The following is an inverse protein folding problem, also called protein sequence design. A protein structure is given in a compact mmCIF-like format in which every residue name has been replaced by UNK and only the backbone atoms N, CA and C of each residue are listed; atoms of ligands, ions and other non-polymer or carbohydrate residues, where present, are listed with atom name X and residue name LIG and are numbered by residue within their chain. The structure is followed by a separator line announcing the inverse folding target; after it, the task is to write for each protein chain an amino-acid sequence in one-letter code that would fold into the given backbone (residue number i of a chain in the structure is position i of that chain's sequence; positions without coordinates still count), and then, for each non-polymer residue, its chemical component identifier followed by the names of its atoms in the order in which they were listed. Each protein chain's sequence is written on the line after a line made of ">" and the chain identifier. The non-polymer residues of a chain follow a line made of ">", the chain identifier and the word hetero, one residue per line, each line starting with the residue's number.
data_IF_109666811440
#
_entry.id   IF_109666811440
#
_cell.length_a   1.000
_cell.length_b   1.000
_cell.length_c   1.000
_cell.angle_alpha   90.00
_cell.angle_beta   90.00
_cell.angle_gamma   90.00
#
_symmetry.space_group_name_H-M   'P 1'
#
loop_
_entity.id
_entity.type
_entity.pdbx_description
1 polymer ?
#
# COMPACT_ATOMS: atom_id res chain seq x y z
N UNK A 1 27.26 -62.41 9.73
CA UNK A 1 26.42 -63.24 9.56
C UNK A 1 25.82 -64.43 10.28
N UNK A 2 24.78 -64.04 11.19
CA UNK A 2 24.82 -64.78 12.22
C UNK A 2 22.84 -65.08 12.07
N UNK A 3 22.79 -66.64 11.79
CA UNK A 3 21.67 -67.27 11.93
C UNK A 3 21.22 -67.62 13.79
N UNK A 4 20.03 -67.22 14.27
CA UNK A 4 18.85 -67.67 15.25
C UNK A 4 18.03 -68.41 14.62
N UNK A 5 17.66 -69.82 14.74
CA UNK A 5 16.98 -70.56 14.31
C UNK A 5 16.24 -70.85 16.06
N UNK A 6 14.84 -70.33 16.48
CA UNK A 6 14.51 -70.87 17.98
C UNK A 6 13.21 -71.43 17.51
N UNK A 7 12.85 -72.92 17.73
CA UNK A 7 11.62 -73.18 17.63
C UNK A 7 10.96 -73.82 19.29
N UNK A 8 9.88 -74.52 18.74
CA UNK A 8 9.27 -75.03 19.85
C UNK A 8 8.06 -74.61 20.62
N UNK A 9 6.78 -74.80 20.99
CA UNK A 9 6.03 -75.30 20.69
C UNK A 9 4.69 -75.21 21.31
N UNK A 10 3.29 -75.02 20.40
CA UNK A 10 2.07 -74.89 20.35
C UNK A 10 1.55 -75.12 22.21
N UNK A 11 -0.08 -74.37 22.08
CA UNK A 11 -1.14 -75.17 22.81
C UNK A 11 -2.64 -74.33 22.19
N UNK A 12 -3.40 -75.40 21.52
CA UNK A 12 -4.52 -75.13 21.40
C UNK A 12 -5.84 -75.83 22.42
N UNK A 13 -6.38 -75.64 22.56
CA UNK A 13 -7.58 -74.69 21.80
C UNK A 13 -9.10 -74.53 22.46
N UNK A 14 -10.20 -73.47 22.29
CA UNK A 14 -11.03 -73.81 22.27
C UNK A 14 -11.87 -72.26 22.25
N UNK A 15 -12.65 -71.84 21.11
CA UNK A 15 -13.89 -71.90 20.53
C UNK A 15 -14.78 -70.47 21.01
N UNK A 16 -15.09 -69.78 20.43
CA UNK A 16 -15.95 -68.80 20.26
C UNK A 16 -16.35 -68.48 19.22
N UNK A 17 -17.56 -69.14 18.58
CA UNK A 17 -18.00 -68.40 17.65
C UNK A 17 -19.13 -67.57 17.79
N UNK A 18 -18.82 -66.10 17.97
CA UNK A 18 -20.08 -65.10 18.36
C UNK A 18 -19.83 -64.28 17.27
N UNK A 19 -20.82 -64.27 16.57
CA UNK A 19 -21.15 -63.48 15.38
C UNK A 19 -21.18 -62.21 15.42
N UNK A 20 -21.06 -61.41 14.65
CA UNK A 20 -21.61 -59.59 14.09
C UNK A 20 -20.56 -58.78 14.82
N UNK A 21 -19.83 -58.46 13.85
CA UNK A 21 -19.83 -57.06 13.37
C UNK A 21 -20.84 -56.10 14.09
N UNK A 22 -20.40 -54.97 14.24
CA UNK A 22 -20.81 -53.58 14.06
C UNK A 22 -19.90 -52.70 15.48
N UNK A 23 -19.70 -51.86 14.68
CA UNK A 23 -18.66 -50.29 15.65
C UNK A 23 -17.83 -50.40 15.73
N UNK A 24 -16.94 -50.44 14.41
CA UNK A 24 -15.22 -50.33 13.85
C UNK A 24 -15.98 -48.92 12.99
N UNK A 25 -15.84 -47.39 13.95
CA UNK A 25 -16.30 -46.56 14.02
C UNK A 25 -15.86 -45.36 15.10
N UNK A 26 -14.70 -45.34 15.72
CA UNK A 26 -14.81 -43.82 16.56
C UNK A 26 -12.85 -43.32 16.47
N UNK A 27 -13.43 -43.25 14.68
CA UNK A 27 -11.77 -42.60 13.55
C UNK A 27 -12.01 -42.10 13.18
N UNK A 28 -13.34 -41.29 13.10
CA UNK A 28 -13.86 -40.46 11.49
C UNK A 28 -14.42 -39.58 11.95
N UNK A 29 -14.33 -38.46 12.73
CA UNK A 29 -14.39 -36.93 13.01
C UNK A 29 -13.60 -36.10 12.95
N UNK A 30 -12.69 -36.87 12.89
CA UNK A 30 -11.05 -35.66 12.49
C UNK A 30 -11.07 -35.74 11.13
N UNK A 31 -11.66 -35.83 10.46
CA UNK A 31 -11.64 -35.70 8.76
C UNK A 31 -12.69 -34.84 8.19
N UNK A 32 -13.44 -34.28 8.87
CA UNK A 32 -14.45 -33.40 8.17
C UNK A 32 -14.02 -31.69 8.82
N UNK A 33 -12.65 -31.54 8.89
CA UNK A 33 -12.01 -29.80 9.42
C UNK A 33 -11.29 -29.93 7.87
N UNK A 34 -11.04 -30.93 7.15
CA UNK A 34 -10.84 -30.60 5.63
C UNK A 34 -12.02 -29.91 4.95
N UNK A 35 -12.35 -28.69 5.50
CA UNK A 35 -12.72 -27.43 4.75
C UNK A 35 -11.97 -27.62 3.38
N UNK A 36 -12.28 -28.42 2.41
CA UNK A 36 -11.78 -28.12 1.43
C UNK A 36 -11.63 -27.07 0.89
N UNK A 37 -11.11 -25.94 1.39
CA UNK A 37 -10.58 -24.66 0.88
C UNK A 37 -9.99 -24.26 -0.42
N UNK A 38 -10.98 -23.82 -1.14
CA UNK A 38 -10.61 -23.59 -2.70
C UNK A 38 -10.06 -22.41 -2.70
N UNK A 39 -8.98 -22.40 -2.91
CA UNK A 39 -8.04 -21.00 -3.23
C UNK A 39 -8.48 -20.01 -3.99
N UNK A 40 -9.22 -20.46 -5.09
CA UNK A 40 -10.23 -19.83 -5.53
C UNK A 40 -11.11 -18.61 -5.13
N UNK A 41 -11.63 -18.98 -4.07
CA UNK A 41 -12.93 -17.97 -3.08
C UNK A 41 -12.29 -17.30 -2.03
N UNK A 42 -10.81 -17.29 -1.93
CA UNK A 42 -9.85 -16.40 -1.00
C UNK A 42 -10.39 -14.97 -1.58
N UNK A 43 -11.17 -14.27 0.05
CA UNK A 43 -10.89 -12.80 -0.05
C UNK A 43 -10.19 -12.33 1.00
N UNK A 44 -9.59 -11.32 0.82
CA UNK A 44 -8.63 -10.72 1.81
C UNK A 44 -9.68 -10.20 3.12
N UNK A 45 -9.07 -10.17 4.10
CA UNK A 45 -9.86 -9.88 5.43
C UNK A 45 -9.85 -8.14 5.26
N UNK A 46 -11.37 -8.45 5.46
CA UNK A 46 -12.29 -6.81 5.41
C UNK A 46 -11.00 -5.60 6.35
N UNK A 47 -10.50 -5.98 6.97
CA UNK A 47 -9.71 -4.51 7.82
C UNK A 47 -8.52 -4.04 6.87
N UNK A 48 -7.62 -5.68 6.05
CA UNK A 48 -7.22 -5.82 5.03
C UNK A 48 -7.84 -5.16 3.85
N UNK A 49 -8.76 -5.04 3.20
CA UNK A 49 -9.11 -4.61 2.27
C UNK A 49 -9.17 -3.35 2.32
N UNK A 50 -10.45 -2.75 3.29
CA UNK A 50 -10.38 -1.76 3.54
C UNK A 50 -9.19 -0.92 3.63
N UNK A 51 -8.38 -1.17 4.34
CA UNK A 51 -6.72 -0.46 4.43
C UNK A 51 -6.15 -0.23 2.96
N UNK A 52 -6.26 -0.76 2.31
CA UNK A 52 -5.85 -1.10 0.81
C UNK A 52 -6.63 0.02 -0.02
N UNK A 53 -7.88 -0.42 -0.14
CA UNK A 53 -9.11 0.54 -0.59
C UNK A 53 -8.48 2.10 -0.52
N UNK A 54 -8.25 2.31 1.04
CA UNK A 54 -8.48 3.53 1.19
C UNK A 54 -7.10 4.09 0.86
N UNK A 55 -5.77 3.22 1.04
CA UNK A 55 -4.57 3.99 0.33
C UNK A 55 -4.68 4.01 -1.29
N UNK A 56 -4.94 3.24 -1.81
CA UNK A 56 -5.60 3.36 -3.47
C UNK A 56 -6.26 4.18 -3.76
N UNK A 57 -7.09 4.76 -2.95
CA UNK A 57 -8.03 6.21 -3.10
C UNK A 57 -6.85 7.47 -2.91
N UNK A 58 -6.38 7.41 -1.61
CA UNK A 58 -5.32 8.88 -1.50
C UNK A 58 -4.66 8.47 -2.52
N UNK A 59 -3.65 7.42 -2.77
CA UNK A 59 -3.02 7.64 -3.96
C UNK A 59 -3.16 8.01 -5.65
N UNK A 60 -4.38 7.50 -5.77
CA UNK A 60 -5.44 8.35 -6.86
C UNK A 60 -5.44 9.34 -6.76
N UNK A 61 -6.09 10.00 -5.68
CA UNK A 61 -6.11 11.76 -5.56
C UNK A 61 -5.07 12.68 -5.34
N UNK A 62 -3.67 11.45 -4.85
CA UNK A 62 -2.24 12.31 -5.46
C UNK A 62 -1.68 12.40 -6.68
N UNK A 63 -2.49 11.47 -7.30
CA UNK A 63 -1.57 10.97 -8.90
C UNK A 63 -2.32 12.34 -9.39
N UNK A 64 -3.79 12.58 -9.53
CA UNK A 64 -4.20 13.31 -10.26
C UNK A 64 -4.03 14.45 -10.19
N UNK A 65 -3.90 15.14 -8.78
CA UNK A 65 -3.49 16.36 -8.54
C UNK A 65 -2.16 16.84 -8.51
N UNK A 66 -1.40 15.98 -8.37
CA UNK A 66 0.15 16.07 -9.32
C UNK A 66 0.41 16.27 -10.59
N UNK A 67 -0.40 15.46 -11.47
CA UNK A 67 -0.80 15.58 -12.87
C UNK A 67 -1.53 16.99 -13.53
N UNK A 68 -2.02 17.35 -12.55
CA UNK A 68 -2.59 19.10 -12.83
C UNK A 68 -2.20 19.64 -12.70
N UNK A 69 -1.46 19.91 -11.23
CA UNK A 69 -0.54 20.67 -11.26
C UNK A 69 0.33 20.56 -12.03
N UNK A 70 1.22 19.65 -12.72
CA UNK A 70 1.78 19.35 -13.83
C UNK A 70 1.69 20.16 -14.78
N UNK A 71 0.65 20.05 -14.91
CA UNK A 71 -0.27 20.60 -16.27
C UNK A 71 -0.44 21.95 -16.07
N UNK A 72 -0.89 22.19 -15.13
CA UNK A 72 -1.02 24.15 -15.50
C UNK A 72 0.22 24.72 -15.06
N UNK A 73 1.30 24.34 -14.37
CA UNK A 73 2.75 24.77 -14.60
C UNK A 73 3.51 25.06 -15.92
N UNK A 74 3.24 23.64 -16.36
CA UNK A 74 3.75 23.60 -17.89
C UNK A 74 3.18 25.00 -19.01
N UNK A 75 1.87 25.17 -18.76
CA UNK A 75 1.09 26.62 -19.66
C UNK A 75 1.61 27.74 -18.90
N UNK A 76 2.03 27.80 -17.53
CA UNK A 76 2.75 28.62 -16.78
C UNK A 76 4.24 28.95 -17.55
N UNK A 77 4.53 27.95 -17.70
CA UNK A 77 6.38 27.80 -18.26
C UNK A 77 6.31 28.46 -19.67
N UNK A 78 5.19 28.07 -20.52
CA UNK A 78 4.89 28.75 -21.58
C UNK A 78 4.76 30.28 -21.69
N UNK A 79 4.13 30.79 -20.77
CA UNK A 79 3.78 32.14 -20.91
C UNK A 79 5.22 32.54 -20.30
N UNK A 80 6.13 32.08 -18.83
CA UNK A 80 7.04 33.16 -18.64
C UNK A 80 8.31 32.62 -19.45
N UNK A 81 8.44 31.66 -20.65
CA UNK A 81 9.36 31.62 -21.55
C UNK A 81 9.23 32.98 -22.42
N UNK A 82 7.80 33.89 -22.65
CA UNK A 82 7.93 34.22 -24.04
C UNK A 82 8.65 36.34 -23.45
N UNK A 83 8.93 36.04 -21.64
CA UNK A 83 9.21 36.89 -21.48
C UNK A 83 10.86 36.95 -20.90
N UNK A 84 11.35 38.16 -21.39
CA UNK A 84 13.17 38.88 -21.58
C UNK A 84 13.61 37.69 -20.25
N UNK A 85 14.43 36.52 -20.38
CA UNK A 85 15.00 35.96 -19.59
C UNK A 85 16.48 36.61 -19.01
N UNK A 86 16.80 38.03 -19.21
CA UNK A 86 17.70 38.67 -19.04
C UNK A 86 17.83 38.95 -17.18
N UNK A 87 16.53 39.47 -16.60
CA UNK A 87 16.38 39.65 -15.24
C UNK A 87 16.13 38.74 -14.68
N UNK A 88 17.08 38.98 -13.12
CA UNK A 88 17.12 37.23 -11.82
C UNK A 88 15.70 37.07 -12.05
N UNK A 89 14.74 38.01 -11.37
CA UNK A 89 13.29 37.25 -11.26
C UNK A 89 12.79 36.42 -12.37
N UNK A 90 12.64 36.85 -13.33
CA UNK A 90 12.23 35.66 -14.27
C UNK A 90 13.25 34.83 -14.54
N UNK A 91 14.26 34.94 -14.31
CA UNK A 91 14.96 33.38 -14.40
C UNK A 91 14.92 32.92 -12.89
N UNK A 92 14.83 32.99 -11.48
CA UNK A 92 14.37 32.68 -10.36
C UNK A 92 12.49 31.70 -10.84
N UNK A 93 11.76 32.47 -10.96
CA UNK A 93 10.46 31.47 -11.18
C UNK A 93 10.91 30.46 -12.34
N UNK A 94 11.65 30.65 -13.72
CA UNK A 94 11.81 29.63 -13.91
C UNK A 94 12.51 28.33 -13.92
N UNK A 95 13.04 28.67 -12.52
CA UNK A 95 13.56 27.52 -12.12
C UNK A 95 12.64 26.70 -10.90
N UNK A 96 11.73 27.47 -10.31
CA UNK A 96 10.92 26.86 -8.97
C UNK A 96 9.66 26.43 -10.39
N UNK A 97 9.18 27.50 -11.94
CA UNK A 97 8.18 26.27 -12.64
C UNK A 97 8.88 25.09 -13.40
N UNK A 98 10.38 24.94 -13.64
CA UNK A 98 10.55 23.93 -13.86
C UNK A 98 10.56 22.69 -12.89
N UNK A 99 12.08 23.11 -11.89
CA UNK A 99 11.48 22.02 -10.81
C UNK A 99 10.28 22.04 -9.64
N UNK A 100 9.70 22.42 -9.82
CA UNK A 100 7.73 22.44 -9.64
C UNK A 100 7.25 21.10 -10.39
N UNK A 101 7.44 21.42 -11.73
CA UNK A 101 7.08 20.03 -12.72
C UNK A 101 7.76 18.82 -12.89
N UNK A 102 8.90 18.91 -12.16
CA UNK A 102 9.69 17.92 -12.60
C UNK A 102 9.18 17.26 -11.22
N UNK A 103 9.40 17.89 -10.18
CA UNK A 103 8.51 17.20 -8.63
C UNK A 103 7.64 16.48 -8.51
N UNK A 104 6.21 17.50 -9.45
CA UNK A 104 5.19 16.93 -9.23
C UNK A 104 4.92 15.53 -10.28
N UNK A 105 5.58 15.55 -11.79
CA UNK A 105 5.49 14.54 -12.49
C UNK A 105 6.54 13.25 -11.68
N UNK A 106 7.50 13.38 -10.43
CA UNK A 106 8.12 12.34 -9.66
C UNK A 106 7.02 12.25 -8.90
N UNK A 107 6.00 12.95 -8.45
CA UNK A 107 5.23 12.57 -7.39
C UNK A 107 3.89 11.84 -7.98
N UNK A 108 3.64 11.80 -8.94
CA UNK A 108 2.68 10.86 -9.96
C UNK A 108 2.91 10.14 -9.93
N UNK A 109 4.07 9.95 -10.55
CA UNK A 109 4.33 8.56 -11.09
C UNK A 109 4.38 7.29 -9.83
N UNK A 110 5.37 8.01 -8.56
CA UNK A 110 5.57 7.58 -7.11
C UNK A 110 4.32 6.90 -6.79
N UNK A 111 3.01 8.09 -6.79
CA UNK A 111 1.59 7.14 -6.49
C UNK A 111 1.37 6.64 -7.16
N UNK A 112 1.91 6.43 -8.55
CA UNK A 112 1.30 4.92 -9.60
C UNK A 112 1.54 3.77 -8.98
N UNK A 113 3.05 4.18 -8.73
CA UNK A 113 3.92 2.98 -8.15
C UNK A 113 3.21 2.43 -6.70
N UNK A 114 3.07 3.37 -6.16
CA UNK A 114 2.00 2.83 -4.67
C UNK A 114 0.84 1.71 -4.88
N UNK A 115 -0.32 2.37 -5.96
CA UNK A 115 -1.66 2.43 -6.46
C UNK A 115 -0.68 0.74 -7.02
N UNK A 116 0.20 0.41 -7.85
CA UNK A 116 0.75 -0.53 -8.70
C UNK A 116 0.71 -1.82 -7.36
N UNK A 117 1.96 -1.28 -6.35
CA UNK A 117 1.99 -2.30 -5.13
C UNK A 117 0.78 -3.10 -4.21
N UNK A 118 -0.39 -1.71 -4.14
CA UNK A 118 -1.45 -2.23 -3.48
C UNK A 118 -2.21 -3.16 -4.41
N UNK A 119 -2.35 -3.19 -5.45
CA UNK A 119 -3.23 -4.01 -6.51
C UNK A 119 -2.41 -5.43 -6.71
N UNK A 120 -0.85 -5.45 -6.32
CA UNK A 120 -0.35 -6.33 -6.76
C UNK A 120 -0.13 -7.30 -5.34
N UNK A 121 -0.56 -6.57 -4.25
CA UNK A 121 -1.02 -7.10 -3.00
C UNK A 121 -1.53 -8.48 -2.89
N UNK A 122 -3.26 -8.26 -3.56
CA UNK A 122 -4.31 -8.96 -3.31
C UNK A 122 -3.88 -10.51 -4.05
N UNK A 123 -3.05 -10.41 -5.41
CA UNK A 123 -3.00 -11.14 -5.95
C UNK A 123 -1.51 -12.10 -5.36
N UNK A 124 -0.77 -11.61 -4.98
CA UNK A 124 0.27 -11.87 -3.94
C UNK A 124 -0.33 -12.84 -2.85
N UNK A 125 -0.55 -12.36 -1.75
CA UNK A 125 -2.08 -12.40 -1.04
C UNK A 125 -2.91 -14.05 -1.16
N UNK A 126 -3.14 -13.92 -2.52
CA UNK A 126 -3.74 -15.18 -2.95
C UNK A 126 -3.16 -16.37 -3.58
N UNK A 127 -1.81 -16.03 -4.20
CA UNK A 127 -0.38 -16.92 -4.10
C UNK A 127 -0.11 -17.57 -3.42
N UNK A 128 0.63 -16.86 -1.80
CA UNK A 128 1.12 -17.17 -0.72
C UNK A 128 0.03 -18.45 0.08
N UNK A 129 -1.55 -18.20 0.18
CA UNK A 129 -2.34 -19.11 0.49
C UNK A 129 -2.03 -20.15 0.15
N UNK A 130 -1.60 -19.91 -1.45
CA UNK A 130 -1.60 -21.70 -2.88
C UNK A 130 -0.44 -22.34 -1.97
N UNK A 131 0.67 -21.36 -2.14
CA UNK A 131 2.23 -21.77 -1.94
C UNK A 131 2.77 -21.87 -0.58
N UNK A 132 2.42 -21.04 0.25
CA UNK A 132 3.07 -21.66 1.73
C UNK A 132 1.78 -21.67 2.27
N UNK A 133 1.60 -22.40 3.33
CA UNK A 133 0.82 -23.33 4.28
C UNK A 133 0.67 -22.58 5.55
N UNK A 134 1.80 -22.30 5.74
CA UNK A 134 1.95 -21.87 7.19
C UNK A 134 1.83 -20.05 7.25
N UNK A 135 1.70 -19.38 5.85
CA UNK A 135 1.40 -17.96 5.72
C UNK A 135 0.42 -17.69 6.29
N UNK A 136 0.62 -16.41 6.98
CA UNK A 136 -1.11 -15.52 7.54
C UNK A 136 -2.13 -15.63 6.72
N UNK A 137 -2.16 -15.63 5.66
CA UNK A 137 -3.11 -15.20 4.30
C UNK A 137 -3.77 -16.64 4.64
N UNK A 138 -3.19 -18.18 4.38
CA UNK A 138 -3.52 -19.19 4.29
C UNK A 138 -3.98 -19.33 5.78
N UNK A 139 -3.19 -19.43 7.20
CA UNK A 139 -4.00 -19.90 7.88
C UNK A 139 -5.70 -18.80 8.46
N UNK A 140 -5.56 -17.75 7.98
CA UNK A 140 -6.69 -16.67 7.92
C UNK A 140 -7.97 -17.31 6.74
N UNK A 141 -7.29 -17.81 5.72
CA UNK A 141 -8.08 -19.10 4.57
C UNK A 141 -8.83 -20.10 5.15
N UNK A 142 -8.37 -20.85 6.78
CA UNK A 142 -8.75 -21.62 7.15
C UNK A 142 -9.65 -21.36 8.59
N UNK A 143 -10.12 -20.01 8.69
CA UNK A 143 -10.55 -19.41 9.56
C UNK A 143 -10.01 -19.41 10.77
N UNK A 144 -8.47 -19.41 11.04
CA UNK A 144 -7.80 -18.33 12.20
C UNK A 144 -8.43 -16.93 11.66
N UNK A 145 -8.31 -16.68 13.39
CA UNK A 145 -8.34 -14.83 13.89
C UNK A 145 -7.31 -14.37 13.78
N UNK A 146 -7.50 -13.02 13.39
CA UNK A 146 -6.28 -12.32 12.33
C UNK A 146 -5.73 -11.70 14.41
N UNK A 147 -4.37 -11.85 14.46
CA UNK A 147 -3.99 -11.24 15.73
C UNK A 147 -4.13 -9.83 15.67
N UNK A 148 -4.60 -9.49 16.92
CA UNK A 148 -4.94 -7.93 17.46
C UNK A 148 -3.39 -7.47 17.43
N UNK A 149 -2.33 -7.56 17.66
CA UNK A 149 -1.01 -6.44 17.64
C UNK A 149 -0.80 -6.44 15.77
N UNK A 150 -1.18 -7.43 14.98
CA UNK A 150 -0.99 -6.98 13.47
C UNK A 150 -2.38 -5.34 13.51
N UNK A 151 -3.31 -5.60 13.65
CA UNK A 151 -4.18 -4.89 13.86
C UNK A 151 -3.64 -3.36 14.21
N UNK A 152 -3.23 -3.23 14.76
CA UNK A 152 -2.31 -1.96 15.73
C UNK A 152 -1.34 -1.42 14.69
N UNK A 153 -0.87 -2.25 13.86
CA UNK A 153 0.69 -2.02 13.05
C UNK A 153 0.26 -2.49 11.45
N UNK A 154 -1.08 -1.45 11.12
CA UNK A 154 -0.48 -1.52 9.68
C UNK A 154 0.37 -1.78 8.67
N UNK A 155 1.43 -1.53 8.42
CA UNK A 155 2.57 -1.79 7.71
C UNK A 155 3.01 -3.25 7.64
N UNK A 156 2.97 -3.53 8.83
CA UNK A 156 3.16 -4.79 9.20
C UNK A 156 2.02 -5.94 9.10
N UNK A 157 0.90 -5.65 9.35
CA UNK A 157 0.01 -6.57 8.68
C UNK A 157 -0.11 -6.79 7.21
N UNK A 158 0.21 -5.09 6.36
CA UNK A 158 0.21 -5.42 5.15
C UNK A 158 1.72 -6.38 4.69
N UNK A 159 2.73 -6.52 5.41
CA UNK A 159 4.19 -7.08 5.06
C UNK A 159 4.02 -8.53 5.17
N UNK A 160 3.41 -9.22 6.16
CA UNK A 160 2.64 -10.35 6.67
C UNK A 160 1.70 -10.76 5.81
N UNK A 161 1.28 -9.81 4.79
CA UNK A 161 0.37 -10.55 3.39
C UNK A 161 1.01 -10.62 2.22
N UNK A 162 2.04 -10.38 2.09
CA UNK A 162 3.59 -10.11 0.88
C UNK A 162 3.35 -8.77 0.79
N UNK A 163 3.12 -7.80 1.29
CA UNK A 163 3.82 -5.95 0.89
C UNK A 163 5.24 -5.90 1.00
N UNK A 164 6.11 -5.31 0.30
CA UNK A 164 7.39 -4.92 0.31
C UNK A 164 7.56 -4.37 1.44
N UNK A 165 8.48 -4.53 2.24
CA UNK A 165 9.13 -3.98 3.27
C UNK A 165 9.18 -2.37 2.98
N UNK A 166 9.74 -2.22 1.18
CA UNK A 166 10.24 -1.08 0.87
C UNK A 166 8.95 0.01 0.66
N UNK A 167 7.51 -0.79 1.08
CA UNK A 167 6.36 0.16 0.92
C UNK A 167 6.22 1.22 1.56
N UNK A 168 6.38 1.29 3.32
CA UNK A 168 6.91 2.59 3.92
C UNK A 168 7.73 3.60 4.05
N UNK A 169 8.96 2.94 3.25
CA UNK A 169 9.76 3.94 2.82
C UNK A 169 9.29 4.86 2.00
N UNK A 170 8.62 3.83 0.52
CA UNK A 170 7.84 4.81 -0.39
C UNK A 170 6.97 5.32 -0.59
N UNK A 171 5.52 5.35 1.05
CA UNK A 171 4.71 6.09 1.36
C UNK A 171 5.02 7.40 1.81
N UNK A 172 6.54 7.52 2.48
CA UNK A 172 6.66 8.31 3.51
C UNK A 172 7.32 9.55 2.42
N UNK A 173 7.69 8.74 1.06
CA UNK A 173 8.54 9.10 -0.02
C UNK A 173 7.65 10.11 -0.57
N UNK A 174 6.69 9.66 -1.31
CA UNK A 174 5.62 10.23 -1.65
C UNK A 174 5.06 11.78 -1.09
N UNK A 175 4.34 11.03 0.38
CA UNK A 175 4.07 12.51 1.39
C UNK A 175 5.28 13.67 0.96
N UNK A 176 6.58 13.34 1.22
CA UNK A 176 7.78 14.41 1.11
C UNK A 176 7.60 14.85 -0.48
N UNK A 177 7.65 14.04 -1.09
CA UNK A 177 7.86 14.73 -2.63
C UNK A 177 6.49 15.06 -3.15
N UNK A 178 5.44 14.77 -2.93
CA UNK A 178 3.83 15.75 -3.14
C UNK A 178 3.97 17.04 -2.67
N UNK A 179 4.42 17.26 -0.93
CA UNK A 179 4.47 18.12 0.12
C UNK A 179 5.35 18.95 -0.65
N UNK A 180 6.23 19.03 -1.01
CA UNK A 180 7.62 20.13 -2.03
C UNK A 180 7.35 20.00 -2.89
N UNK A 181 6.76 19.46 -3.92
CA UNK A 181 5.78 19.73 -5.17
C UNK A 181 4.75 21.06 -5.12
N UNK A 182 3.91 20.88 -4.19
CA UNK A 182 3.40 21.59 -3.75
C UNK A 182 3.62 22.76 -3.17
N UNK A 183 4.47 23.15 -2.37
CA UNK A 183 5.36 24.14 -1.94
C UNK A 183 5.90 25.09 -3.29
N UNK A 184 6.31 24.30 -3.62
CA UNK A 184 6.94 24.63 -5.45
C UNK A 184 6.02 25.40 -6.51
N UNK A 185 4.67 24.39 -6.42
CA UNK A 185 4.20 25.34 -7.29
C UNK A 185 3.41 26.57 -6.75
N UNK A 186 3.46 26.64 -5.96
CA UNK A 186 2.02 27.46 -4.99
C UNK A 186 3.58 28.57 -5.21
N UNK A 187 4.48 28.68 -4.76
CA UNK A 187 6.26 29.71 -4.87
C UNK A 187 6.22 30.31 -6.22
N UNK A 188 6.02 29.19 -7.22
CA UNK A 188 6.06 29.35 -8.85
C UNK A 188 4.64 30.74 -9.02
N UNK A 189 3.91 30.07 -8.68
CA UNK A 189 2.52 30.34 -9.29
C UNK A 189 2.38 32.69 -8.43
N UNK A 190 2.49 32.57 -7.29
CA UNK A 190 2.68 33.66 -6.20
C UNK A 190 4.17 34.99 -7.34
N UNK A 191 5.02 33.85 -7.23
CA UNK A 191 6.34 35.02 -8.18
C UNK A 191 5.92 35.22 -9.24
N UNK A 192 5.20 34.44 -10.40
CA UNK A 192 4.29 35.12 -11.46
C UNK A 192 3.25 36.05 -11.13
N UNK A 193 2.53 35.94 -10.27
CA UNK A 193 1.48 36.76 -10.12
C UNK A 193 2.19 38.20 -9.41
N UNK A 194 2.99 38.10 -8.91
CA UNK A 194 3.66 39.17 -8.26
C UNK A 194 4.69 40.05 -9.37
N UNK A 195 4.99 39.16 -10.50
CA UNK A 195 5.82 39.86 -11.60
C UNK A 195 4.85 40.47 -12.92
N UNK A 196 4.02 39.36 -12.94
CA UNK A 196 2.96 39.81 -13.95
C UNK A 196 1.69 41.16 -14.32
N UNK A 197 1.92 40.96 -12.47
CA UNK A 197 0.55 41.83 -12.07
C UNK A 197 0.75 43.39 -11.57
N UNK A 198 -0.90 44.06 -11.54
CA UNK A 198 -0.47 45.26 -10.80
C UNK A 198 -0.19 45.06 -9.29
N UNK A 199 0.34 46.13 -8.56
CA UNK A 199 0.61 45.58 -6.66
C UNK A 199 -0.51 45.35 -6.16
N UNK A 200 -2.21 45.79 -6.47
CA UNK A 200 -3.52 45.66 -6.19
C UNK A 200 -3.52 44.40 -5.83
N UNK A 201 -3.46 43.80 -7.30
CA UNK A 201 -4.21 42.39 -7.78
C UNK A 201 -3.35 41.53 -6.99
N UNK A 202 -2.00 41.65 -7.84
CA UNK A 202 -0.53 40.83 -6.17
C UNK A 202 -0.73 40.62 -4.84
N UNK A 203 -1.12 41.99 -4.43
CA UNK A 203 -1.55 41.75 -2.94
C UNK A 203 -2.23 41.53 -2.51
N UNK A 204 -4.08 41.18 -3.08
CA UNK A 204 -4.77 40.98 -2.86
C UNK A 204 -5.23 39.55 -3.02
N UNK A 205 -4.15 38.58 -4.28
CA UNK A 205 -4.02 37.37 -4.35
C UNK A 205 -3.02 36.88 -3.51
N UNK A 206 -1.83 37.53 -2.73
CA UNK A 206 -1.22 37.11 -1.44
C UNK A 206 -1.84 36.45 -0.49
N UNK A 207 -2.50 37.46 0.10
CA UNK A 207 -3.40 37.51 1.16
C UNK A 207 -4.68 35.83 1.26
N UNK A 208 -5.16 35.36 0.33
CA UNK A 208 -5.25 34.25 0.28
C UNK A 208 -4.55 33.12 -0.14
N UNK A 209 -3.29 33.25 -1.01
CA UNK A 209 -2.57 31.97 -1.02
C UNK A 209 -1.64 31.83 -0.07
N UNK A 210 -0.90 32.63 0.84
CA UNK A 210 -0.17 32.66 2.17
C UNK A 210 -0.76 31.73 2.96
N UNK A 211 -1.77 32.53 3.93
CA UNK A 211 -2.64 31.27 4.34
C UNK A 211 -2.42 29.92 4.22
N UNK A 212 -2.85 29.66 2.94
CA UNK A 212 -3.51 27.94 2.33
C UNK A 212 -2.06 27.49 2.69
N UNK A 213 -0.90 27.80 2.28
CA UNK A 213 0.50 27.42 2.07
C UNK A 213 0.76 26.96 3.28
N UNK A 214 0.60 27.79 4.34
CA UNK A 214 1.01 27.63 5.73
C UNK A 214 0.32 26.64 6.28
N UNK A 215 -1.39 26.61 5.97
CA UNK A 215 -2.03 25.67 6.38
C UNK A 215 -2.02 24.21 6.23
N UNK A 216 -0.98 24.07 4.90
CA UNK A 216 -1.36 23.12 4.59
C UNK A 216 0.42 22.46 4.95
N UNK A 217 1.72 23.57 5.27
CA UNK A 217 2.87 22.79 6.22
C UNK A 217 2.06 22.61 7.28
N UNK A 218 1.66 23.88 8.44
CA UNK A 218 0.79 22.97 9.28
C UNK A 218 0.57 21.90 9.64
N UNK A 219 -0.74 21.42 8.49
CA UNK A 219 -1.33 20.16 8.40
C UNK A 219 -0.16 18.85 8.41
N UNK A 220 0.89 19.49 7.57
CA UNK A 220 1.81 18.42 7.09
C UNK A 220 2.89 18.08 8.77
N UNK A 221 3.32 18.86 9.52
CA UNK A 221 3.73 19.61 10.78
C UNK A 221 2.97 18.57 11.78
N UNK A 222 1.62 18.25 11.59
CA UNK A 222 0.79 18.31 12.68
C UNK A 222 0.90 16.47 12.17
N UNK A 223 0.61 15.68 11.37
CA UNK A 223 0.30 14.23 10.84
C UNK A 223 1.63 13.65 10.94
N UNK A 224 3.04 14.38 11.21
CA UNK A 224 4.17 13.65 11.77
C UNK A 224 4.19 13.52 13.22
N UNK A 225 3.74 14.56 14.34
CA UNK A 225 3.23 14.27 15.35
C UNK A 225 2.36 13.19 16.50
N UNK A 226 1.70 12.23 15.21
CA UNK A 226 0.89 11.23 15.84
C UNK A 226 1.94 10.06 15.56
#
# INVERSE_FOLDING_TARGET
>A
MSNRILLVPAFTPANDQGSREIGLNIADESNEQDLVYHPQDFELPRAVKSRIDADVQQANAFAITTALFAGALLSLAQLVAQEDARTLPWQTIRFFTYTAISINLTGTTLALVLIKMCSDLESTAQQMVVSIPSSLPARIARGEKLPRHLIMNHYKLLEEFGMSPGYKALDFGAAIWITSGNVSTFVSVIMWVWLAEDKAVAGATMVGTVPAILGLVYAFALTKRR
#
